data_IF_528320055943
#
_entry.id   IF_528320055943
#
_cell.length_a   1.000
_cell.length_b   1.000
_cell.length_c   1.000
_cell.angle_alpha   90.00
_cell.angle_beta   90.00
_cell.angle_gamma   90.00
#
_symmetry.space_group_name_H-M   'P 1'
#
loop_
_entity.id
_entity.type
_entity.pdbx_description
1 polymer ?
#
# COMPACT_ATOMS: atom_id res chain seq x y z
N UNK A 1 -7.51 12.33 -17.53
CA UNK A 1 -8.48 11.43 -17.04
C UNK A 1 -8.27 11.21 -15.71
N UNK A 2 -9.77 11.44 -14.89
CA UNK A 2 -9.26 11.20 -13.51
C UNK A 2 -10.97 10.47 -13.14
N UNK A 3 -10.01 9.44 -12.41
CA UNK A 3 -11.41 8.71 -11.61
C UNK A 3 -12.39 9.52 -11.02
N UNK A 4 -13.46 8.86 -10.97
CA UNK A 4 -14.74 9.27 -10.73
C UNK A 4 -15.16 9.70 -9.15
N UNK A 5 -14.87 10.66 -8.54
CA UNK A 5 -14.57 10.51 -6.87
C UNK A 5 -15.68 10.05 -6.12
N UNK A 6 -17.08 9.91 -6.71
CA UNK A 6 -17.86 9.03 -6.30
C UNK A 6 -18.01 7.74 -6.13
N UNK A 7 -17.23 7.18 -7.37
CA UNK A 7 -17.45 5.52 -8.01
C UNK A 7 -16.14 4.77 -6.76
N UNK A 8 -16.83 4.05 -6.27
CA UNK A 8 -15.82 3.18 -5.45
C UNK A 8 -14.88 2.60 -6.25
N UNK A 9 -13.65 2.06 -5.55
CA UNK A 9 -12.61 1.36 -6.87
C UNK A 9 -11.97 0.27 -5.69
N UNK A 10 -12.59 -0.83 -6.39
CA UNK A 10 -12.00 -2.11 -6.23
C UNK A 10 -10.39 -1.94 -6.54
N UNK A 11 -9.93 -2.80 -6.03
CA UNK A 11 -8.27 -3.21 -6.06
C UNK A 11 -7.58 -3.27 -7.22
N UNK A 12 -8.71 -4.84 -8.37
CA UNK A 12 -8.65 -5.02 -9.61
C UNK A 12 -8.31 -3.13 -10.30
N UNK A 13 -9.09 -2.65 -10.00
CA UNK A 13 -9.84 -1.23 -10.87
C UNK A 13 -8.52 -0.67 -10.34
N UNK A 14 -7.93 -0.22 -9.45
CA UNK A 14 -6.80 0.57 -8.55
C UNK A 14 -5.45 -0.23 -9.75
N UNK A 15 -5.23 -1.43 -9.84
CA UNK A 15 -4.08 -2.07 -10.64
C UNK A 15 -4.02 -1.48 -12.00
N UNK A 16 -5.43 -1.75 -12.75
CA UNK A 16 -5.68 -0.93 -14.01
C UNK A 16 -5.09 0.24 -14.45
N UNK A 17 -5.61 0.92 -13.18
CA UNK A 17 -5.72 2.66 -13.01
C UNK A 17 -4.60 2.73 -13.26
N UNK A 18 -3.71 2.34 -12.68
CA UNK A 18 -1.62 2.97 -12.25
C UNK A 18 -1.17 2.05 -13.49
N UNK A 19 -1.80 0.71 -13.73
CA UNK A 19 -1.12 0.41 -15.72
C UNK A 19 -1.28 1.74 -16.65
N UNK A 20 -2.57 1.61 -16.47
CA UNK A 20 -2.96 3.23 -17.53
C UNK A 20 -2.34 4.61 -17.14
N UNK A 21 -1.77 5.27 -16.28
CA UNK A 21 -1.63 6.02 -15.91
C UNK A 21 0.22 5.70 -16.47
N UNK A 22 0.74 4.92 -15.90
CA UNK A 22 2.06 5.07 -16.49
C UNK A 22 2.21 4.63 -17.74
N UNK A 23 1.34 4.10 -18.62
CA UNK A 23 1.50 4.29 -20.14
C UNK A 23 1.24 5.51 -21.30
N UNK A 24 0.70 6.11 -20.05
CA UNK A 24 -0.86 7.21 -20.67
C UNK A 24 0.70 8.56 -20.08
N UNK A 25 1.55 8.52 -19.33
CA UNK A 25 2.27 10.07 -18.41
C UNK A 25 3.60 9.18 -18.38
N UNK A 26 4.10 8.26 -17.31
CA UNK A 26 5.30 7.46 -17.21
C UNK A 26 5.78 7.01 -18.46
N UNK A 27 5.62 6.79 -19.42
CA UNK A 27 6.02 6.19 -20.74
C UNK A 27 6.36 4.55 -20.28
N UNK A 28 6.67 4.14 -19.13
CA UNK A 28 7.19 2.75 -18.88
C UNK A 28 7.51 2.57 -17.52
N UNK A 29 7.56 1.31 -16.72
CA UNK A 29 7.78 0.97 -15.48
C UNK A 29 9.58 1.16 -15.17
N UNK A 30 9.69 1.79 -14.22
CA UNK A 30 11.12 1.54 -14.04
C UNK A 30 11.27 0.02 -13.46
N UNK A 31 12.64 -0.54 -13.50
CA UNK A 31 13.05 -1.55 -13.00
C UNK A 31 12.26 -2.05 -12.04
N UNK A 32 12.13 -3.50 -11.45
CA UNK A 32 11.75 -3.83 -10.75
C UNK A 32 12.56 -3.87 -9.07
N UNK A 33 14.09 -3.99 -9.38
CA UNK A 33 14.82 -3.49 -8.16
C UNK A 33 14.83 -2.11 -7.93
N UNK A 34 14.40 -0.99 -8.87
CA UNK A 34 14.05 0.16 -8.58
C UNK A 34 13.17 0.68 -7.88
N UNK A 35 11.94 -0.13 -8.45
CA UNK A 35 10.87 -0.11 -7.73
C UNK A 35 10.61 -0.48 -6.24
N UNK A 36 11.89 -1.34 -5.83
CA UNK A 36 11.50 -2.14 -4.87
C UNK A 36 12.15 -0.96 -3.60
N UNK A 37 13.64 -0.25 -4.15
CA UNK A 37 14.09 0.54 -3.47
C UNK A 37 12.58 1.88 -3.53
N UNK A 38 12.21 2.54 -4.43
CA UNK A 38 11.53 3.30 -4.13
C UNK A 38 10.17 2.94 -2.62
N UNK A 39 9.72 1.48 -2.96
CA UNK A 39 8.79 1.13 -1.73
C UNK A 39 9.70 1.23 -0.82
N UNK A 40 10.74 1.10 -0.38
CA UNK A 40 11.41 1.17 1.06
C UNK A 40 11.49 2.27 1.40
N UNK A 41 12.09 3.65 0.35
CA UNK A 41 11.78 4.71 0.91
C UNK A 41 10.38 5.50 0.95
N UNK A 42 9.56 5.05 0.39
CA UNK A 42 7.70 5.38 1.09
C UNK A 42 7.43 4.83 2.62
N UNK A 43 8.04 3.51 2.51
CA UNK A 43 7.80 2.89 3.52
C UNK A 43 8.57 4.06 5.19
N UNK A 44 10.19 4.07 4.86
CA UNK A 44 10.60 5.17 5.51
C UNK A 44 10.08 6.42 5.50
N UNK A 45 9.60 6.95 4.88
CA UNK A 45 8.59 8.07 4.83
C UNK A 45 7.69 8.07 5.84
N UNK A 46 6.52 7.13 5.47
CA UNK A 46 5.43 6.70 6.53
C UNK A 46 6.22 6.36 7.89
N UNK A 47 7.02 5.72 8.35
CA UNK A 47 8.12 5.46 9.25
C UNK A 47 7.80 7.07 10.02
N UNK A 48 8.56 7.75 9.60
CA UNK A 48 8.80 8.97 9.85
C UNK A 48 7.70 10.14 9.95
N UNK A 49 6.70 9.56 9.59
CA UNK A 49 5.68 10.67 9.67
C UNK A 49 4.83 9.92 11.08
N UNK A 50 5.12 8.56 10.91
CA UNK A 50 4.27 7.88 12.72
C UNK A 50 4.87 8.14 13.71
N UNK A 51 6.80 7.98 13.62
CA UNK A 51 7.04 8.46 14.84
C UNK A 51 7.20 10.15 15.10
N UNK A 52 6.73 10.86 14.48
CA UNK A 52 6.85 12.08 14.61
C UNK A 52 4.95 12.18 14.99
N UNK A 53 4.35 11.73 14.61
CA UNK A 53 2.68 12.09 15.01
C UNK A 53 2.69 11.34 16.54
N UNK A 54 3.80 10.07 16.59
CA UNK A 54 2.87 9.30 17.62
C UNK A 54 4.17 9.21 18.66
N UNK A 55 5.07 9.25 18.30
CA UNK A 55 6.38 9.28 19.26
C UNK A 55 6.77 10.49 19.80
N UNK A 56 8.09 10.55 20.11
CA UNK A 56 8.78 11.05 20.90
C UNK A 56 9.18 12.07 19.98
N UNK A 57 9.18 12.07 18.88
CA UNK A 57 9.90 12.89 17.94
C UNK A 57 8.81 14.23 17.31
N UNK A 58 9.18 15.62 16.89
CA UNK A 58 8.57 16.40 16.18
C UNK A 58 8.72 16.66 14.80
N UNK A 59 7.84 16.77 14.67
CA UNK A 59 7.46 18.23 13.12
C UNK A 59 8.67 19.39 13.18
N UNK A 60 9.33 19.73 12.49
CA UNK A 60 9.52 20.82 11.68
C UNK A 60 8.61 21.50 11.99
N UNK A 61 8.92 23.13 12.69
CA UNK A 61 7.50 23.96 12.01
C UNK A 61 7.51 24.31 10.92
N UNK A 62 6.34 24.41 10.44
CA UNK A 62 5.84 24.54 8.96
C UNK A 62 5.25 22.92 7.80
N UNK A 63 5.94 22.03 8.78
CA UNK A 63 5.64 20.80 8.63
C UNK A 63 4.06 20.33 8.42
N UNK A 64 3.31 19.96 7.12
CA UNK A 64 2.04 19.55 6.86
C UNK A 64 1.96 17.77 6.91
N UNK A 65 2.34 16.85 8.03
CA UNK A 65 1.84 15.74 7.75
C UNK A 65 0.59 14.80 7.30
N UNK A 66 0.79 13.96 6.62
CA UNK A 66 -0.27 13.31 5.69
C UNK A 66 0.06 12.14 6.07
N UNK A 67 -0.49 10.96 7.43
CA UNK A 67 -0.23 9.61 7.50
C UNK A 67 -0.96 8.80 6.14
N UNK A 68 -2.11 9.29 5.73
CA UNK A 68 -2.92 8.95 4.67
C UNK A 68 -2.48 8.84 3.34
N UNK A 69 -1.28 10.14 2.86
CA UNK A 69 -0.71 10.32 1.79
C UNK A 69 0.04 9.20 1.80
N UNK A 70 0.97 9.06 2.73
CA UNK A 70 2.18 8.36 2.67
C UNK A 70 1.77 6.79 2.73
N UNK A 71 0.39 6.60 2.91
CA UNK A 71 0.02 5.24 2.88
C UNK A 71 -0.24 5.05 1.61
N UNK A 72 -1.12 5.88 0.69
CA UNK A 72 -1.44 5.78 -0.68
C UNK A 72 -0.09 5.74 -1.46
N UNK A 73 1.31 6.55 -1.51
CA UNK A 73 2.08 6.48 -1.85
C UNK A 73 2.48 4.65 -1.77
N UNK A 74 2.51 4.19 -0.57
CA UNK A 74 3.32 3.17 -0.62
C UNK A 74 2.75 1.68 -1.17
N UNK A 75 0.94 2.31 -1.22
CA UNK A 75 0.22 1.33 -2.47
C UNK A 75 0.36 1.51 -3.57
N UNK A 76 0.51 3.09 -4.23
CA UNK A 76 0.87 3.13 -5.59
C UNK A 76 2.41 2.11 -5.96
N UNK A 77 2.98 1.90 -5.40
CA UNK A 77 4.34 1.43 -5.37
C UNK A 77 4.21 0.04 -5.51
N UNK A 78 3.11 -0.54 -4.50
CA UNK A 78 3.15 -1.74 -4.74
C UNK A 78 1.99 -2.26 -5.77
N UNK A 79 1.41 -1.62 -5.68
CA UNK A 79 0.06 -1.94 -6.95
C UNK A 79 1.76 -1.50 -8.25
N UNK A 80 2.33 -1.00 -8.61
CA UNK A 80 3.37 -1.38 -9.65
C UNK A 80 3.88 -2.33 -10.14
N UNK A 81 4.47 -2.64 -8.67
CA UNK A 81 5.26 -4.23 -8.23
C UNK A 81 4.33 -5.33 -9.05
N UNK A 82 3.25 -5.27 -8.24
CA UNK A 82 1.86 -6.04 -8.91
C UNK A 82 2.31 -5.95 -10.39
N UNK A 83 1.97 -5.05 -10.81
CA UNK A 83 1.71 -4.73 -12.72
C UNK A 83 3.35 -5.46 -13.47
N UNK A 84 4.03 -4.79 -12.70
CA UNK A 84 5.53 -5.81 -13.25
C UNK A 84 5.37 -7.19 -13.58
N UNK A 85 5.33 -7.82 -12.38
CA UNK A 85 5.73 -8.91 -12.28
C UNK A 85 4.32 -10.13 -12.53
N UNK A 86 3.09 -9.26 -13.05
CA UNK A 86 1.85 -10.13 -13.33
C UNK A 86 1.02 -10.90 -12.18
N UNK A 87 1.41 -9.75 -11.39
CA UNK A 87 0.58 -10.11 -9.99
C UNK A 87 -0.94 -9.80 -9.65
N UNK A 88 -1.70 -10.66 -9.61
CA UNK A 88 -3.08 -10.14 -9.21
C UNK A 88 -3.57 -9.87 -7.90
N UNK A 89 -3.31 -8.81 -7.42
CA UNK A 89 -3.54 -8.38 -5.71
C UNK A 89 -4.76 -8.83 -5.24
N UNK A 90 -5.89 -8.89 -5.65
CA UNK A 90 -7.44 -9.44 -5.55
C UNK A 90 -7.03 -10.86 -4.93
N UNK A 91 -6.44 -11.70 -5.99
CA UNK A 91 -6.49 -12.95 -6.08
C UNK A 91 -5.31 -13.56 -4.46
N UNK A 92 -4.50 -12.52 -4.78
CA UNK A 92 -3.13 -12.74 -3.77
C UNK A 92 -3.71 -12.65 -2.18
N UNK A 93 -4.46 -11.37 -2.45
CA UNK A 93 -5.12 -10.77 -0.91
C UNK A 93 -6.10 -12.19 -0.41
N UNK A 94 -6.85 -12.55 -1.41
CA UNK A 94 -7.83 -13.39 -0.98
C UNK A 94 -7.65 -14.92 -0.29
N UNK A 95 -6.27 -15.36 -1.09
CA UNK A 95 -5.23 -16.10 -0.31
C UNK A 95 -4.78 -16.13 0.89
N UNK A 96 -4.36 -14.93 1.14
CA UNK A 96 -3.57 -14.50 2.27
C UNK A 96 -4.84 -14.77 3.72
N UNK A 97 -6.26 -14.55 2.75
CA UNK A 97 -7.38 -14.26 4.05
C UNK A 97 -7.72 -15.62 4.27
N UNK A 98 -7.96 -16.92 3.31
CA UNK A 98 -8.12 -17.77 3.34
C UNK A 98 -6.88 -18.79 4.19
N UNK A 99 -5.72 -18.52 4.12
CA UNK A 99 -4.69 -18.83 4.93
C UNK A 99 -4.42 -18.64 6.62
N UNK A 100 -4.42 -17.07 6.65
CA UNK A 100 -4.76 -16.66 7.77
C UNK A 100 -6.05 -17.04 8.71
N UNK A 101 -7.12 -17.43 8.15
CA UNK A 101 -8.29 -18.09 8.65
C UNK A 101 -8.27 -19.32 9.04
N UNK A 102 -7.79 -20.14 7.83
CA UNK A 102 -7.07 -21.63 8.77
C UNK A 102 -6.18 -21.46 9.67
N UNK A 103 -5.06 -20.70 9.84
CA UNK A 103 -3.79 -20.90 10.52
C UNK A 103 -4.72 -20.43 11.83
N UNK A 104 -5.25 -19.29 12.17
CA UNK A 104 -5.35 -18.53 13.37
C UNK A 104 -7.00 -18.90 13.61
N UNK A 105 -7.42 -19.14 13.29
CA UNK A 105 -9.25 -19.15 13.34
C UNK A 105 -9.77 -19.31 14.71
N UNK A 106 -8.91 -20.58 15.39
CA UNK A 106 -8.94 -20.60 16.87
C UNK A 106 -8.00 -20.18 18.12
N UNK A 107 -6.90 -18.98 17.23
CA UNK A 107 -6.05 -19.25 17.59
C UNK A 107 -6.56 -17.90 18.78
N UNK A 108 -7.22 -17.11 18.24
CA UNK A 108 -7.04 -15.53 19.07
C UNK A 108 -8.56 -15.81 19.84
N UNK A 109 -9.00 -16.74 19.31
CA UNK A 109 -10.67 -17.08 20.26
C UNK A 109 -10.44 -17.38 21.56
N UNK A 110 -9.50 -18.30 21.79
CA UNK A 110 -9.03 -19.24 22.40
C UNK A 110 -7.74 -18.64 23.71
N UNK A 111 -7.39 -17.10 23.16
CA UNK A 111 -6.27 -17.19 23.87
C UNK A 111 -7.24 -15.77 25.23
N UNK A 112 -7.22 -16.24 26.52
CA UNK A 112 -7.81 -15.62 27.34
C UNK A 112 -7.58 -14.03 27.27
N UNK A 113 -5.97 -13.55 26.62
CA UNK A 113 -5.28 -12.25 27.13
C UNK A 113 -6.34 -11.57 26.11
N UNK A 114 -6.78 -12.03 25.22
CA UNK A 114 -7.85 -10.98 24.30
C UNK A 114 -9.45 -11.22 24.62
N UNK A 115 -9.66 -11.87 25.63
CA UNK A 115 -11.07 -11.86 26.44
C UNK A 115 -11.47 -10.48 26.95
#
# INVERSE_FOLDING_TARGET
HRLNEKKTMTLREAQEAVDKWIKDYGVRYFSELTNMACLTEEVGELARVMARTYGDQSFKKGEQPNIGEEMADILWVLIYLANQTGIDLTEELRKSFDKKTIRDKDRHKNNPKLK
#
